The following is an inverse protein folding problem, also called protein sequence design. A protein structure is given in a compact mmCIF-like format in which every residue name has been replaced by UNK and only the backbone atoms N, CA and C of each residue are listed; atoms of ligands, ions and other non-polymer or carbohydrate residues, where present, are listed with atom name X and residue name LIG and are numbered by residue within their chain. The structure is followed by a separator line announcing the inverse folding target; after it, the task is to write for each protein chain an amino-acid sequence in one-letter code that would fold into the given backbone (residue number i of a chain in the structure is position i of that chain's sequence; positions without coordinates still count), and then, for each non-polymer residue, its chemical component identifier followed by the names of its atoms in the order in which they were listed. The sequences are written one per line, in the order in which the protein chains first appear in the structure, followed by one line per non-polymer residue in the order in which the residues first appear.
data_IF_732433278209
#
_entry.id   IF_732433278209
#
_cell.length_a   1.000
_cell.length_b   1.000
_cell.length_c   1.000
_cell.angle_alpha   90.00
_cell.angle_beta   90.00
_cell.angle_gamma   90.00
#
_symmetry.space_group_name_H-M   'P 1'
#
loop_
_entity.id
_entity.type
_entity.pdbx_description
1 polymer ?
#
# COMPACT_ATOMS: atom_id res chain seq x y z
N UNK A 1 3.34 23.55 -28.92
CA UNK A 1 4.82 24.35 -27.95
C UNK A 1 3.81 24.22 -26.48
N UNK A 2 2.17 24.42 -26.58
CA UNK A 2 1.74 24.73 -25.43
C UNK A 2 1.78 23.28 -24.51
N UNK A 3 1.73 22.37 -25.02
CA UNK A 3 1.83 21.02 -24.31
C UNK A 3 2.44 20.75 -23.46
N UNK A 4 3.88 21.03 -24.07
CA UNK A 4 5.15 20.27 -23.23
C UNK A 4 5.23 21.41 -22.10
N UNK A 5 5.09 22.31 -22.06
CA UNK A 5 5.06 23.81 -20.71
C UNK A 5 3.72 22.95 -19.91
N UNK A 6 2.87 22.73 -20.30
CA UNK A 6 1.69 21.82 -19.19
C UNK A 6 2.36 20.57 -18.58
N UNK A 7 3.12 19.52 -19.30
CA UNK A 7 3.43 18.71 -19.02
C UNK A 7 4.94 18.89 -17.78
N UNK A 8 5.96 19.55 -18.53
CA UNK A 8 6.49 19.99 -17.67
C UNK A 8 6.07 20.84 -15.98
N UNK A 9 5.21 21.68 -15.82
CA UNK A 9 4.60 22.36 -14.96
C UNK A 9 4.04 21.24 -13.88
N UNK A 10 3.18 19.94 -14.42
CA UNK A 10 2.92 19.25 -13.61
C UNK A 10 3.90 17.77 -13.32
N UNK A 11 4.78 18.17 -13.85
CA UNK A 11 6.07 17.23 -13.34
C UNK A 11 6.87 18.00 -12.26
N UNK A 12 6.95 18.74 -12.29
CA UNK A 12 7.46 19.73 -11.72
C UNK A 12 6.92 19.75 -10.11
N UNK A 13 5.41 19.87 -10.04
CA UNK A 13 4.39 19.98 -8.87
C UNK A 13 4.69 19.12 -8.41
N UNK A 14 4.50 17.79 -9.10
CA UNK A 14 4.70 16.47 -8.77
C UNK A 14 6.19 16.24 -7.91
N UNK A 15 6.87 16.05 -8.74
CA UNK A 15 8.06 16.40 -7.65
C UNK A 15 8.21 17.12 -6.27
N UNK A 16 8.03 18.34 -6.28
CA UNK A 16 7.86 19.39 -4.87
C UNK A 16 6.79 18.41 -3.93
N UNK A 17 5.88 18.09 -4.56
CA UNK A 17 4.58 16.95 -3.33
C UNK A 17 5.36 15.62 -2.68
N UNK A 18 6.57 15.09 -3.84
CA UNK A 18 6.99 14.33 -3.37
C UNK A 18 7.90 14.20 -2.14
N UNK A 19 8.80 15.30 -2.62
CA UNK A 19 9.76 16.09 -2.09
C UNK A 19 9.29 16.66 -0.38
N UNK A 20 8.43 17.12 -0.41
CA UNK A 20 7.32 17.55 0.57
C UNK A 20 7.03 16.17 2.20
N UNK A 21 6.75 15.18 1.46
CA UNK A 21 6.29 14.00 1.49
C UNK A 21 7.51 12.97 2.16
N UNK A 22 8.46 12.93 1.27
CA UNK A 22 9.80 12.77 2.07
C UNK A 22 10.37 13.81 3.22
N UNK A 23 10.39 14.78 3.26
CA UNK A 23 10.93 15.95 3.94
C UNK A 23 9.56 15.24 5.50
N UNK A 24 8.50 15.73 4.95
CA UNK A 24 7.78 15.35 5.96
C UNK A 24 7.94 13.83 7.10
N UNK A 25 8.38 12.53 6.13
CA UNK A 25 8.77 11.49 7.03
C UNK A 25 10.18 11.87 7.72
N UNK A 26 10.89 12.51 7.15
CA UNK A 26 12.53 12.81 7.43
C UNK A 26 12.45 13.47 8.67
N UNK A 27 11.66 14.75 9.33
CA UNK A 27 11.67 15.31 10.09
C UNK A 27 10.50 14.00 10.91
N UNK A 28 10.41 13.17 11.13
CA UNK A 28 9.97 12.61 12.35
C UNK A 28 10.74 11.34 12.59
N UNK A 29 11.88 11.21 11.69
CA UNK A 29 12.98 9.97 12.03
C UNK A 29 14.11 11.15 12.02
N UNK A 30 15.53 10.33 12.73
CA UNK A 30 16.74 11.08 13.12
C UNK A 30 17.23 12.18 12.28
N UNK A 31 16.06 12.98 10.73
CA UNK A 31 16.56 13.98 9.81
C UNK A 31 17.71 13.31 8.55
N UNK A 32 18.07 12.02 8.41
CA UNK A 32 18.94 11.71 8.05
C UNK A 32 18.83 11.20 6.65
N UNK A 33 19.65 11.55 5.71
CA UNK A 33 19.18 10.56 4.79
C UNK A 33 20.45 9.43 4.34
N UNK A 34 19.49 8.02 4.66
CA UNK A 34 20.57 6.87 5.05
C UNK A 34 19.47 5.56 4.34
N UNK A 35 19.92 5.12 3.84
CA UNK A 35 19.84 3.42 3.10
C UNK A 35 18.31 3.17 4.24
N UNK A 36 18.48 3.15 5.73
CA UNK A 36 17.49 2.82 6.19
C UNK A 36 16.26 3.30 6.25
N UNK A 37 16.66 4.98 6.20
CA UNK A 37 15.25 5.80 6.17
C UNK A 37 14.65 5.51 5.03
N UNK A 38 15.33 6.14 3.47
CA UNK A 38 14.31 5.83 2.39
C UNK A 38 14.26 4.10 2.25
N UNK A 39 14.53 2.86 2.69
CA UNK A 39 13.67 1.28 3.20
C UNK A 39 12.66 1.58 4.06
N UNK A 40 12.61 2.30 4.93
CA UNK A 40 11.35 2.82 6.19
C UNK A 40 10.14 3.99 5.25
N UNK A 41 10.89 4.65 4.31
CA UNK A 41 9.98 5.36 4.07
C UNK A 41 9.71 4.61 2.54
N UNK A 42 10.10 3.67 1.80
CA UNK A 42 9.20 3.07 1.19
C UNK A 42 8.43 2.11 1.37
N UNK A 43 9.10 0.78 2.25
CA UNK A 43 8.55 -0.04 2.96
C UNK A 43 7.07 0.31 3.72
N UNK A 44 6.98 1.35 4.76
CA UNK A 44 6.08 1.33 5.26
C UNK A 44 5.53 2.79 5.57
N UNK A 45 5.96 3.91 4.94
CA UNK A 45 5.34 5.37 5.17
C UNK A 45 4.76 5.54 4.43
N UNK A 46 5.10 5.25 2.81
CA UNK A 46 4.57 5.41 1.45
C UNK A 46 3.00 4.14 1.10
N UNK A 47 3.35 3.42 1.57
CA UNK A 47 1.79 2.31 1.61
C UNK A 47 1.23 2.94 2.71
N UNK A 48 1.37 2.77 3.85
CA UNK A 48 0.99 3.32 4.98
C UNK A 48 -0.17 4.61 4.62
N UNK A 49 0.25 5.68 4.25
CA UNK A 49 -0.50 7.01 3.81
C UNK A 49 -0.81 7.52 2.94
N UNK A 50 -0.26 6.63 1.59
CA UNK A 50 -0.86 6.95 0.17
C UNK A 50 -1.63 5.98 -0.13
N UNK A 51 -2.78 6.20 -0.45
CA UNK A 51 -4.16 5.40 -0.55
C UNK A 51 -3.73 4.64 -2.69
N UNK A 52 -3.38 5.39 -3.34
CA UNK A 52 -3.60 5.01 -4.82
C UNK A 52 -2.09 6.07 -5.10
N UNK A 53 -1.45 5.81 -6.15
CA UNK A 53 -0.10 6.11 -7.01
C UNK A 53 0.00 5.26 -7.73
N UNK A 54 -0.83 6.12 -9.24
CA UNK A 54 -0.57 5.62 -10.83
C UNK A 54 1.10 4.96 -11.11
N UNK A 55 0.97 4.87 -12.16
CA UNK A 55 2.39 4.10 -12.52
C UNK A 55 3.38 5.49 -13.21
N UNK A 56 2.92 6.20 -13.45
CA UNK A 56 3.88 8.34 -14.03
C UNK A 56 3.81 8.39 -12.24
N UNK A 57 3.10 8.57 -11.59
CA UNK A 57 3.49 8.86 -10.16
C UNK A 57 4.67 8.10 -9.14
N UNK A 58 4.60 6.98 -9.26
CA UNK A 58 5.42 5.72 -8.75
C UNK A 58 6.69 6.79 -9.82
N UNK A 59 6.96 6.55 -10.73
CA UNK A 59 8.10 7.30 -11.51
C UNK A 59 8.50 8.30 -11.38
N UNK A 60 7.71 9.13 -10.65
CA UNK A 60 7.90 10.76 -10.35
C UNK A 60 8.71 10.46 -9.10
N UNK A 61 7.51 9.88 -7.88
CA UNK A 61 8.44 9.31 -6.89
C UNK A 61 9.82 8.90 -6.64
N UNK A 62 9.83 8.27 -7.56
CA UNK A 62 11.68 7.02 -7.57
C UNK A 62 12.05 8.22 -7.96
N UNK A 63 11.79 9.12 -9.08
CA UNK A 63 13.35 10.08 -9.66
C UNK A 63 13.59 10.90 -8.63
N UNK A 64 12.82 11.51 -7.74
CA UNK A 64 12.82 12.17 -6.48
C UNK A 64 13.81 11.74 -6.01
N UNK A 65 13.72 10.80 -5.42
CA UNK A 65 14.58 9.99 -4.59
C UNK A 65 15.82 9.63 -4.67
N UNK A 66 16.08 9.62 -6.60
CA UNK A 66 17.03 9.50 -7.49
C UNK A 66 17.81 10.84 -6.97
N UNK A 67 17.52 11.91 -7.58
CA UNK A 67 17.46 13.36 -7.47
C UNK A 67 17.99 13.79 -6.14
N UNK A 68 17.14 13.55 -4.85
CA UNK A 68 18.08 13.48 -3.77
C UNK A 68 19.49 13.12 -3.12
N UNK A 69 19.46 11.72 -3.70
CA UNK A 69 20.46 10.60 -3.94
C UNK A 69 21.85 11.43 -4.60
N UNK A 70 21.66 12.07 -5.45
CA UNK A 70 22.36 12.49 -6.51
C UNK A 70 23.15 13.61 -5.71
N UNK A 71 22.01 14.31 -5.43
CA UNK A 71 22.80 15.80 -4.56
C UNK A 71 23.50 15.32 -3.13
N UNK A 72 22.84 14.41 -2.68
CA UNK A 72 23.47 14.25 -1.33
C UNK A 72 25.07 13.59 -1.03
N UNK A 73 25.63 13.06 -1.90
CA UNK A 73 26.73 12.98 -1.75
C UNK A 73 27.33 11.41 -0.89
N UNK A 74 26.53 10.35 -0.53
CA UNK A 74 26.64 9.74 0.13
C UNK A 74 27.20 8.59 -0.04
N UNK A 75 28.12 8.27 1.03
CA UNK A 75 29.20 7.05 0.64
C UNK A 75 28.36 5.41 0.40
N UNK A 76 27.35 5.03 -0.02
CA UNK A 76 26.37 4.03 0.22
C UNK A 76 25.51 4.56 -0.95
N UNK A 77 26.16 5.33 -1.75
CA UNK A 77 24.68 5.27 -3.15
C UNK A 77 24.41 4.59 -3.95
N UNK A 78 25.47 3.53 -4.63
CA UNK A 78 24.89 2.47 -4.87
C UNK A 78 24.11 1.63 -4.50
N UNK A 79 24.31 1.15 -3.18
CA UNK A 79 23.23 0.51 -2.36
C UNK A 79 21.73 1.02 -2.78
N UNK A 80 21.72 2.10 -2.26
CA UNK A 80 20.91 3.26 -2.12
C UNK A 80 19.97 3.31 -3.19
N UNK A 81 20.54 3.30 -4.06
CA UNK A 81 20.33 3.29 -5.43
C UNK A 81 19.80 1.98 -6.43
N UNK A 82 20.49 0.83 -5.85
CA UNK A 82 19.48 -0.27 -6.55
C UNK A 82 18.62 -0.81 -4.79
N UNK A 83 18.33 -0.31 -4.07
CA UNK A 83 17.17 -0.26 -3.49
C UNK A 83 16.11 0.38 -4.04
N UNK A 84 15.93 1.64 -4.50
CA UNK A 84 15.04 2.56 -4.85
C UNK A 84 15.18 1.93 -6.47
N UNK A 85 15.24 1.47 -7.31
CA UNK A 85 14.70 0.81 -8.21
C UNK A 85 14.50 -0.56 -8.34
N UNK A 86 14.84 -1.30 -7.10
CA UNK A 86 13.99 -2.40 -6.78
C UNK A 86 12.95 -2.72 -5.75
N UNK A 87 12.03 -0.95 -5.06
CA UNK A 87 10.97 -1.07 -4.86
C UNK A 87 10.13 -0.24 -6.08
N UNK A 88 10.97 0.20 -7.22
CA UNK A 88 10.18 0.66 -8.83
C UNK A 88 9.44 0.24 -9.23
N UNK A 89 9.27 -1.56 -9.09
CA UNK A 89 8.88 -2.69 -9.84
C UNK A 89 7.96 -3.13 -8.52
N UNK A 90 7.88 -3.07 -7.22
CA UNK A 90 7.66 -4.10 -6.24
C UNK A 90 6.53 -2.73 -5.95
N UNK A 91 6.21 -1.27 -6.36
CA UNK A 91 5.28 -0.42 -6.12
C UNK A 91 4.37 -0.16 -7.42
N UNK A 92 4.96 -0.64 -8.48
CA UNK A 92 3.78 -1.35 -9.42
C UNK A 92 2.78 -2.48 -9.26
N UNK A 93 3.73 -2.91 -8.47
CA UNK A 93 2.80 -4.79 -8.16
C UNK A 93 1.60 -4.22 -6.71
N UNK A 94 2.19 -3.39 -5.90
CA UNK A 94 1.35 -3.28 -4.69
C UNK A 94 0.62 -2.42 -4.87
N UNK A 95 0.88 -1.38 -5.44
CA UNK A 95 -0.51 -0.13 -5.59
C UNK A 95 -1.45 -0.93 -6.79
N UNK A 96 -1.06 -1.36 -7.79
CA UNK A 96 -1.77 -2.19 -8.61
C UNK A 96 -2.60 -3.01 -8.11
N UNK A 97 -2.39 -4.27 -6.96
CA UNK A 97 -2.99 -4.72 -6.47
C UNK A 97 -3.96 -4.16 -5.32
N UNK A 98 -3.73 -3.14 -4.54
CA UNK A 98 -4.38 -2.39 -4.11
C UNK A 98 -5.44 -1.51 -4.79
N UNK A 99 -5.39 -1.06 -6.06
CA UNK A 99 -6.30 -0.28 -6.77
C UNK A 99 -7.41 -1.29 -7.53
N UNK A 100 -6.84 -3.29 -7.95
CA UNK A 100 -7.98 -4.15 -8.47
C UNK A 100 -8.78 -4.50 -6.86
N UNK A 101 -8.18 -4.41 -5.57
CA UNK A 101 -8.70 -4.96 -4.16
C UNK A 101 -10.18 -4.02 -4.41
N UNK A 102 -9.58 -2.62 -4.12
CA UNK A 102 -10.11 -1.44 -4.12
C UNK A 102 -11.97 -1.17 -5.00
N UNK A 103 -11.16 -1.35 -6.52
CA UNK A 103 -12.45 -1.94 -7.46
C UNK A 103 -12.93 -3.22 -7.30
N UNK A 104 -12.87 -4.08 -6.47
CA UNK A 104 -13.48 -4.98 -5.97
C UNK A 104 -14.44 -5.39 -4.71
N UNK A 105 -13.79 -5.25 -3.91
CA UNK A 105 -14.41 -4.99 -2.33
C UNK A 105 -15.25 -3.76 -2.14
N UNK A 106 -15.02 -2.85 -2.92
CA UNK A 106 -15.25 -1.20 -2.61
C UNK A 106 -16.22 -0.63 -4.16
N UNK A 107 -17.54 -0.55 -3.59
CA UNK A 107 -18.43 0.10 -4.75
C UNK A 107 -18.36 1.57 -5.19
N UNK A 108 -17.18 1.75 -4.71
CA UNK A 108 -16.39 3.55 -4.24
C UNK A 108 -16.09 3.99 -5.66
N UNK A 109 -17.18 5.24 -5.61
CA UNK A 109 -17.16 5.95 -6.75
C UNK A 109 -15.80 7.04 -6.30
N UNK A 110 -14.48 6.21 -6.36
CA UNK A 110 -13.08 7.35 -5.75
C UNK A 110 -12.20 7.13 -6.98
N UNK A 111 -12.92 7.26 -8.36
CA UNK A 111 -12.12 7.57 -9.76
C UNK A 111 -12.36 8.57 -10.47
N UNK A 112 -13.36 9.14 -10.24
CA UNK A 112 -13.74 10.27 -10.96
C UNK A 112 -14.62 11.74 -9.96
N UNK A 113 -13.55 12.52 -9.50
CA UNK A 113 -13.69 14.42 -8.96
C UNK A 113 -14.41 13.72 -7.76
N UNK A 114 -13.55 14.34 -6.40
CA UNK A 114 -13.73 14.55 -5.29
C UNK A 114 -15.31 15.90 -4.74
N UNK A 115 -16.01 16.24 -5.65
CA UNK A 115 -16.92 16.99 -5.53
C UNK A 115 -18.21 16.74 -5.56
N UNK A 116 -18.69 15.37 -6.06
CA UNK A 116 -19.93 14.77 -5.95
C UNK A 116 -19.88 13.56 -4.88
N UNK A 117 -19.85 13.41 -3.84
CA UNK A 117 -20.82 12.31 -2.77
C UNK A 117 -21.80 12.03 -2.70
N UNK A 118 -22.50 11.16 -2.99
CA UNK A 118 -23.93 10.42 -3.19
C UNK A 118 -24.15 10.07 -0.97
N UNK A 119 -24.83 11.02 -1.44
CA UNK A 119 -25.30 11.14 0.77
C UNK A 119 -26.36 9.74 0.55
N UNK A 120 -26.94 9.30 -0.06
CA UNK A 120 -27.79 7.83 0.41
C UNK A 120 -26.93 6.71 0.53
N UNK A 121 -25.45 6.56 -0.53
CA UNK A 121 -24.53 5.11 -0.34
C UNK A 121 -23.81 6.04 0.94
N UNK A 122 -23.61 7.26 1.19
CA UNK A 122 -22.82 7.59 2.44
C UNK A 122 -23.45 7.05 3.89
N UNK A 123 -24.71 7.75 3.76
CA UNK A 123 -25.90 6.90 4.99
C UNK A 123 -25.76 5.93 5.56
N UNK A 124 -25.92 4.95 4.16
CA UNK A 124 -25.56 2.98 4.24
C UNK A 124 -24.45 2.91 4.83
N UNK A 125 -23.28 3.62 4.76
CA UNK A 125 -22.25 3.04 5.05
C UNK A 125 -21.84 3.45 5.89
N UNK A 126 -22.32 4.62 7.07
CA UNK A 126 -22.74 4.83 8.25
C UNK A 126 -23.02 3.76 9.03
N UNK A 127 -25.03 3.38 8.74
CA UNK A 127 -25.27 2.97 9.58
C UNK A 127 -24.65 1.28 9.64
N UNK A 128 -23.96 0.76 8.17
CA UNK A 128 -23.44 -0.44 8.60
C UNK A 128 -22.23 -0.76 9.47
N UNK A 129 -21.51 0.31 9.68
CA UNK A 129 -20.27 0.39 11.16
C UNK A 129 -21.52 0.41 12.07
N UNK A 130 -22.46 0.64 12.97
CA UNK A 130 -22.62 0.38 13.76
C UNK A 130 -23.27 -1.24 14.41
N UNK A 131 -22.62 -2.14 13.43
CA UNK A 131 -23.21 -3.54 14.26
C UNK A 131 -21.86 -4.32 14.32
N UNK A 132 -20.80 -3.69 14.92
CA UNK A 132 -19.31 -4.56 15.74
C UNK A 132 -19.74 -6.07 16.30
N UNK A 133 -20.13 -7.12 15.66
CA UNK A 133 -20.63 -8.04 16.95
C UNK A 133 -19.02 -9.10 16.39
N UNK A 134 -18.67 -9.93 17.22
CA UNK A 134 -17.87 -10.59 17.44
C UNK A 134 -17.48 -11.46 16.60
N UNK A 135 -17.30 -11.07 14.96
CA UNK A 135 -16.87 -11.88 13.90
C UNK A 135 -15.63 -11.77 13.18
N UNK A 136 -15.29 -10.39 13.54
CA UNK A 136 -14.33 -9.48 12.69
C UNK A 136 -12.73 -9.66 13.53
N UNK A 137 -12.03 -9.81 12.94
CA UNK A 137 -10.48 -9.53 13.19
C UNK A 137 -10.01 -8.93 12.56
N UNK A 138 -9.56 -7.79 13.15
CA UNK A 138 -8.59 -6.42 12.34
C UNK A 138 -7.00 -7.26 12.91
N UNK A 139 -5.83 -6.61 12.12
CA UNK A 139 -4.91 -7.03 12.49
C UNK A 139 -3.65 -7.43 11.32
N UNK A 140 -2.44 -7.11 11.27
CA UNK A 140 -1.11 -7.55 10.75
C UNK A 140 -1.31 -9.22 10.38
N UNK A 141 -1.38 -9.05 8.88
CA UNK A 141 -1.34 -10.77 8.27
C UNK A 141 0.18 -11.12 7.43
N UNK A 142 0.63 -11.94 7.44
CA UNK A 142 1.66 -12.73 6.55
C UNK A 142 0.87 -13.85 5.40
N UNK A 143 1.66 -13.06 4.85
CA UNK A 143 0.87 -14.52 3.62
C UNK A 143 1.88 -15.78 3.48
N UNK A 144 1.10 -16.66 3.86
CA UNK A 144 2.12 -18.38 4.48
C UNK A 144 1.66 -19.35 2.80
N UNK A 145 0.44 -19.18 2.19
CA UNK A 145 0.39 -19.83 1.23
C UNK A 145 -0.28 -19.32 0.52
N UNK A 146 -0.01 -19.21 -1.02
CA UNK A 146 -1.15 -18.85 -2.52
C UNK A 146 -2.05 -20.31 -3.05
N UNK A 147 -3.12 -20.38 -2.72
CA UNK A 147 -3.32 -21.73 -3.90
C UNK A 147 -4.01 -20.51 -5.00
N UNK A 148 -3.81 -20.33 -5.75
CA UNK A 148 -4.44 -19.70 -7.42
C UNK A 148 -6.07 -20.63 -7.55
N UNK A 149 -6.27 -21.07 -7.17
CA UNK A 149 -7.58 -22.45 -7.13
C UNK A 149 -7.99 -21.48 -6.47
N UNK A 150 -8.40 -20.62 -5.67
CA UNK A 150 -8.94 -19.49 -5.52
C UNK A 150 -8.82 -19.33 -3.71
N UNK A 151 -7.87 -19.71 -2.44
CA UNK A 151 -7.73 -19.65 -1.38
C UNK A 151 -6.28 -18.86 -0.89
N UNK A 152 -6.13 -17.96 -0.02
CA UNK A 152 -4.96 -17.65 0.63
C UNK A 152 -4.44 -18.32 1.88
N UNK A 153 -3.16 -18.27 2.57
CA UNK A 153 -3.90 -18.71 4.19
C UNK A 153 -2.48 -17.48 4.60
N UNK A 154 -3.11 -17.12 5.40
CA UNK A 154 -2.47 -15.52 6.07
C UNK A 154 -2.44 -16.12 7.88
N UNK A 155 -1.23 -16.18 8.44
CA UNK A 155 -0.87 -15.89 9.35
C UNK A 155 -1.15 -14.28 10.23
N UNK A 156 -1.64 -14.59 11.67
CA UNK A 156 -1.38 -13.28 11.80
C UNK A 156 -0.46 -13.09 12.56
N UNK A 157 0.27 -11.85 12.84
CA UNK A 157 1.18 -11.88 13.33
C UNK A 157 1.42 -11.32 14.85
N UNK A 158 0.30 -11.34 15.42
CA UNK A 158 0.56 -11.23 16.64
C UNK A 158 0.16 -12.60 17.88
N UNK A 159 -1.04 -12.91 17.25
CA UNK A 159 -1.15 -14.21 17.67
C UNK A 159 -0.31 -15.32 16.95
N UNK A 160 -0.01 -15.76 15.81
CA UNK A 160 0.78 -16.84 15.00
C UNK A 160 -0.78 -17.51 14.76
N UNK A 161 -1.79 -17.43 14.41
CA UNK A 161 -3.16 -17.96 14.41
C UNK A 161 -3.10 -18.11 12.87
N UNK A 162 -3.63 -19.37 12.28
CA UNK A 162 -3.51 -19.34 10.80
C UNK A 162 -4.88 -19.67 10.70
N UNK A 163 -5.24 -18.51 9.43
CA UNK A 163 -6.14 -18.01 8.86
C UNK A 163 -6.56 -18.79 7.11
N UNK A 164 -7.27 -19.72 6.65
CA UNK A 164 -7.71 -20.07 5.56
C UNK A 164 -8.98 -19.50 4.88
N UNK A 165 -8.35 -18.40 3.87
CA UNK A 165 -9.09 -17.50 3.35
C UNK A 165 -9.60 -17.81 2.00
N UNK A 166 -10.84 -18.29 1.06
CA UNK A 166 -11.70 -17.86 0.08
C UNK A 166 -11.26 -16.76 -0.47
N UNK A 167 -10.80 -16.43 -1.36
CA UNK A 167 -10.64 -15.22 -2.55
C UNK A 167 -10.28 -15.65 -3.89
N UNK A 168 -10.54 -14.31 -4.17
CA UNK A 168 -10.96 -14.25 -5.96
C UNK A 168 -9.24 -15.06 -6.42
N UNK A 169 -9.32 -15.85 -7.44
CA UNK A 169 -8.53 -16.34 -8.38
C UNK A 169 -7.29 -15.29 -8.84
N UNK A 170 -8.23 -14.22 -9.33
CA UNK A 170 -7.58 -13.43 -10.29
C UNK A 170 -6.45 -12.47 -9.48
N UNK A 171 -7.55 -12.43 -8.29
CA UNK A 171 -6.19 -11.58 -7.46
C UNK A 171 -5.35 -11.79 -6.80
N UNK A 172 -5.05 -13.41 -6.92
CA UNK A 172 -4.11 -13.96 -6.27
C UNK A 172 -2.75 -13.62 -6.74
N UNK A 173 -2.71 -13.48 -8.19
CA UNK A 173 -1.41 -12.98 -9.07
C UNK A 173 -0.81 -11.97 -8.36
N UNK A 174 -1.40 -11.33 -7.89
CA UNK A 174 -0.87 -9.87 -6.93
C UNK A 174 -0.14 -10.09 -5.64
N UNK A 175 -0.25 -11.22 -5.43
CA UNK A 175 -0.11 -11.39 -3.87
C UNK A 175 1.36 -12.36 -3.56
N UNK A 176 2.35 -12.39 -2.69
CA UNK A 176 3.66 -12.70 -2.67
C UNK A 176 3.75 -13.88 -1.85
N UNK A 177 4.14 -14.68 -1.66
CA UNK A 177 4.52 -15.24 0.06
C UNK A 177 5.50 -14.48 0.68
N UNK A 178 5.28 -14.20 1.91
CA UNK A 178 5.87 -13.43 3.11
C UNK A 178 5.47 -11.89 3.21
N UNK A 179 4.92 -11.59 2.46
CA UNK A 179 4.17 -9.92 2.20
C UNK A 179 3.11 -10.01 2.98
N UNK A 180 3.16 -8.68 3.68
CA UNK A 180 2.13 -8.00 4.60
C UNK A 180 1.04 -7.47 4.89
N UNK A 181 -0.74 -7.99 4.71
CA UNK A 181 -1.54 -7.22 4.90
C UNK A 181 -1.92 -6.71 6.21
N UNK A 182 -2.54 -5.52 6.03
CA UNK A 182 -3.68 -4.98 7.00
C UNK A 182 -4.64 -4.85 6.50
N UNK A 183 -5.46 -6.33 7.30
CA UNK A 183 -6.37 -7.00 6.70
C UNK A 183 -7.66 -6.44 7.86
N UNK A 184 -8.93 -6.52 7.56
CA UNK A 184 -10.05 -6.88 8.24
C UNK A 184 -10.73 -7.85 7.93
N UNK A 185 -10.77 -9.37 8.73
CA UNK A 185 -11.13 -10.34 7.73
C UNK A 185 -12.55 -10.46 8.87
N UNK A 186 -13.56 -10.99 8.44
CA UNK A 186 -14.39 -11.75 8.48
C UNK A 186 -15.06 -13.10 8.46
N UNK A 187 -15.62 -13.50 9.62
CA UNK A 187 -16.04 -14.76 9.96
C UNK A 187 -17.35 -15.01 8.78
N UNK A 188 -17.29 -15.91 8.25
CA UNK A 188 -18.78 -15.98 7.70
C UNK A 188 -19.53 -17.19 8.80
N UNK A 189 -20.74 -16.94 9.12
CA UNK A 189 -21.91 -17.80 9.78
C UNK A 189 -21.79 -18.84 9.71
N UNK A 190 -22.29 -19.25 8.00
CA UNK A 190 -22.60 -20.22 7.14
C UNK A 190 -21.96 -21.26 6.69
N UNK A 191 -20.42 -20.98 6.72
CA UNK A 191 -19.75 -21.34 5.75
C UNK A 191 -18.59 -21.86 6.54
N UNK A 192 -18.26 -21.54 7.81
CA UNK A 192 -16.87 -21.23 8.74
C UNK A 192 -15.89 -21.20 7.67
N UNK A 193 -15.51 -20.66 6.46
CA UNK A 193 -14.40 -19.70 6.17
C UNK A 193 -14.43 -18.73 6.82
N UNK A 194 -13.09 -17.76 6.76
CA UNK A 194 -12.83 -16.30 6.88
C UNK A 194 -12.92 -15.87 5.34
N UNK A 195 -13.11 -15.12 5.60
CA UNK A 195 -13.52 -13.42 4.01
C UNK A 195 -12.54 -12.48 4.43
N UNK A 196 -12.08 -11.67 3.45
CA UNK A 196 -11.21 -10.67 3.99
C UNK A 196 -12.19 -9.60 3.78
N UNK A 197 -12.80 -8.72 4.35
CA UNK A 197 -13.52 -7.95 4.17
C UNK A 197 -12.96 -6.48 3.57
N UNK A 198 -12.32 -6.30 4.01
CA UNK A 198 -11.39 -5.19 3.81
C UNK A 198 -9.39 -5.14 3.97
N UNK A 199 -9.05 -4.79 3.20
CA UNK A 199 -7.59 -4.70 3.56
C UNK A 199 -7.34 -2.54 3.51
N UNK A 200 -6.40 -2.69 4.41
CA UNK A 200 -6.16 -0.95 4.61
C UNK A 200 -4.91 -0.84 4.05
N UNK A 201 -4.04 -1.88 4.17
CA UNK A 201 -2.44 -1.61 3.61
C UNK A 201 -2.21 -3.06 3.11
N UNK A 202 -1.35 -2.75 2.40
CA UNK A 202 -0.40 -3.85 1.46
C UNK A 202 1.51 -3.45 1.50
N UNK A 203 2.19 -4.51 2.01
CA UNK A 203 3.14 -4.00 2.59
C UNK A 203 4.17 -5.71 1.66
N UNK A 204 5.32 -4.85 1.05
CA UNK A 204 6.22 -5.99 0.84
C UNK A 204 6.58 -6.75 2.32
N UNK A 205 7.12 -7.90 2.57
CA UNK A 205 8.12 -8.74 3.63
C UNK A 205 8.92 -8.19 4.09
N UNK A 206 9.49 -6.73 3.63
CA UNK A 206 10.65 -6.17 4.34
C UNK A 206 9.65 -5.27 5.38
N UNK A 207 8.80 -4.61 5.23
CA UNK A 207 7.69 -4.00 6.42
C UNK A 207 7.95 -4.40 7.48
N UNK A 208 8.24 -5.84 7.66
CA UNK A 208 8.16 -6.91 9.09
C UNK A 208 9.66 -6.03 9.92
N UNK A 209 10.36 -5.55 9.22
CA UNK A 209 11.71 -5.07 9.60
C UNK A 209 11.28 -3.92 10.85
N UNK A 210 10.20 -3.06 10.32
CA UNK A 210 9.81 -1.75 10.81
C UNK A 210 8.14 -1.69 11.71
N UNK A 211 7.50 -2.97 11.46
CA UNK A 211 6.26 -2.98 12.36
C UNK A 211 6.21 -3.54 13.33
N UNK A 212 7.43 -4.53 13.47
CA UNK A 212 7.45 -5.10 14.90
C UNK A 212 8.07 -3.85 16.35
N UNK A 213 7.86 -2.58 16.24
CA UNK A 213 8.10 -1.98 16.95
C UNK A 213 6.57 -0.96 18.04
#
# INVERSE_FOLDING_TARGET
MIDQNMYYVNSMNDKKKYFDWFEQFINTVDRKFSKTNVEKFLTMWVPTNIKYLNSGQIYSLINMLEDILICSNIKNMKEIYSLINLYKAEYCRIFKAKQTIMSLCENCFVGQNPAVVDLNLYRQSVMKKRKRFNNYIEGYFSIKEINFEGNIVLEDLATKKIFKILYNPELLKYFRLEDVLKVTLKKNKFLIHWDIEKINAYYDKNALKYLSK
#
